data_IF_724371425304
#
_entry.id   IF_724371425304
#
_cell.length_a   1.000
_cell.length_b   1.000
_cell.length_c   1.000
_cell.angle_alpha   90.00
_cell.angle_beta   90.00
_cell.angle_gamma   90.00
#
_symmetry.space_group_name_H-M   'P 1'
#
loop_
_entity.id
_entity.type
_entity.pdbx_description
1 polymer ?
#
# COMPACT_ATOMS: atom_id res chain seq x y z
N UNK A 1 -13.20 5.68 5.13
CA UNK A 1 -11.83 5.62 4.94
C UNK A 1 -11.27 4.69 5.27
N UNK A 2 -10.15 4.03 4.22
CA UNK A 2 -9.50 2.39 4.90
C UNK A 2 -8.49 2.83 5.69
N UNK A 3 -8.08 1.55 6.75
CA UNK A 3 -7.02 2.14 7.36
C UNK A 3 -5.78 1.31 6.48
N UNK A 4 -4.68 1.29 7.15
CA UNK A 4 -3.84 0.37 6.32
C UNK A 4 -3.21 -0.75 6.29
N UNK A 5 -4.22 -1.79 7.33
CA UNK A 5 -4.34 -3.30 6.82
C UNK A 5 -5.26 -3.02 5.54
N UNK A 6 -6.18 -2.65 5.52
CA UNK A 6 -7.39 -3.09 4.41
C UNK A 6 -6.61 -2.37 2.97
N UNK A 7 -5.43 -1.13 3.07
CA UNK A 7 -4.74 -0.91 2.17
C UNK A 7 -3.80 -1.70 1.72
N UNK A 8 -3.07 -2.42 2.50
CA UNK A 8 -2.09 -3.44 2.36
C UNK A 8 -2.50 -4.49 1.71
N UNK A 9 -3.29 -4.92 1.83
CA UNK A 9 -4.62 -5.92 1.25
C UNK A 9 -5.56 -5.95 0.39
N UNK A 10 -5.26 -5.07 -0.11
CA UNK A 10 -6.44 -4.42 -1.39
C UNK A 10 -5.23 -4.82 -2.42
N UNK A 11 -6.07 -5.22 -3.12
CA UNK A 11 -5.80 -6.88 -4.85
C UNK A 11 -5.81 -5.44 -5.87
N UNK A 12 -6.76 -4.79 -5.26
CA UNK A 12 -7.05 -4.08 -6.88
C UNK A 12 -5.64 -3.99 -7.75
N UNK A 13 -5.83 -3.73 -9.30
CA UNK A 13 -4.81 -4.02 -9.93
C UNK A 13 -4.85 -2.47 -10.45
N UNK A 14 -4.50 -1.61 -9.59
CA UNK A 14 -3.66 -0.08 -10.41
C UNK A 14 -3.41 -0.01 -11.22
N UNK A 15 -2.10 -0.60 -11.34
CA UNK A 15 -0.84 -0.56 -12.58
C UNK A 15 -1.73 -0.96 -13.73
N UNK A 16 -2.76 -2.09 -13.85
CA UNK A 16 -3.42 -2.29 -15.01
C UNK A 16 -4.44 -1.35 -15.47
N UNK A 17 -5.26 -0.55 -14.81
CA UNK A 17 -5.61 0.63 -14.25
C UNK A 17 -5.36 1.38 -14.79
N UNK A 18 -4.39 2.10 -14.86
CA UNK A 18 -3.12 3.20 -14.97
C UNK A 18 -2.88 2.95 -16.51
N UNK A 19 -2.37 1.79 -17.32
CA UNK A 19 -2.46 1.30 -18.60
C UNK A 19 -3.44 1.23 -19.31
N UNK A 20 -4.94 1.07 -18.95
CA UNK A 20 -5.55 1.03 -19.63
C UNK A 20 -6.61 2.34 -19.53
N UNK A 21 -6.64 3.24 -18.57
CA UNK A 21 -7.15 4.67 -17.87
C UNK A 21 -7.10 5.43 -19.18
N UNK A 22 -8.12 5.53 -19.76
CA UNK A 22 -8.68 6.58 -20.87
C UNK A 22 -9.11 7.99 -20.29
N UNK A 23 -9.42 8.14 -19.58
CA UNK A 23 -9.59 9.82 -19.12
C UNK A 23 -8.41 10.44 -18.09
N UNK A 24 -7.57 11.70 -17.84
CA UNK A 24 -6.45 12.00 -16.98
C UNK A 24 -6.94 11.82 -15.58
N UNK A 25 -8.12 11.73 -15.48
CA UNK A 25 -9.30 11.75 -13.46
C UNK A 25 -8.40 10.22 -13.33
N UNK A 26 -8.81 9.03 -14.54
CA UNK A 26 -8.51 7.94 -14.15
C UNK A 26 -7.22 7.25 -14.21
N UNK A 27 -6.18 8.31 -15.01
CA UNK A 27 -4.37 8.01 -14.61
C UNK A 27 -4.39 8.42 -13.52
N UNK A 28 -4.77 9.88 -12.67
CA UNK A 28 -4.72 10.26 -11.65
C UNK A 28 -5.14 9.34 -10.49
N UNK A 29 -6.06 8.83 -10.48
CA UNK A 29 -6.62 8.00 -9.25
C UNK A 29 -5.80 7.13 -9.30
N UNK A 30 -5.04 6.20 -10.28
CA UNK A 30 -4.78 4.95 -10.80
C UNK A 30 -3.24 5.12 -9.97
N UNK A 31 -3.12 6.42 -10.18
CA UNK A 31 -1.30 7.06 -9.51
C UNK A 31 -1.12 6.92 -8.31
N UNK A 32 -2.49 7.94 -7.44
CA UNK A 32 -2.24 8.02 -6.33
C UNK A 32 -2.65 6.98 -5.38
N UNK A 33 -3.22 5.67 -6.39
CA UNK A 33 -3.33 4.25 -5.36
C UNK A 33 -2.51 3.68 -5.49
N UNK A 34 -1.78 3.59 -6.11
CA UNK A 34 -0.29 2.71 -6.18
C UNK A 34 0.68 3.70 -5.33
N UNK A 35 0.53 4.59 -5.27
CA UNK A 35 1.71 5.79 -4.58
C UNK A 35 1.06 5.32 -3.14
N UNK A 36 0.08 5.36 -2.70
CA UNK A 36 -0.63 4.96 -1.37
C UNK A 36 -0.52 3.02 -0.58
N UNK A 37 -0.65 2.29 -1.74
CA UNK A 37 -0.36 1.05 -1.62
C UNK A 37 1.16 0.79 -1.42
N UNK A 38 2.08 1.33 -1.91
CA UNK A 38 3.81 1.29 -1.31
C UNK A 38 3.75 2.08 -0.22
N UNK A 39 3.52 2.61 -0.09
CA UNK A 39 3.36 3.72 1.41
C UNK A 39 3.16 2.90 2.28
N UNK A 40 1.75 1.99 2.39
CA UNK A 40 1.20 1.06 3.59
C UNK A 40 1.80 0.13 3.86
N UNK A 41 2.61 -0.36 2.82
CA UNK A 41 3.46 -1.89 2.61
C UNK A 41 4.95 -1.42 3.45
N UNK A 42 5.02 -0.44 3.23
CA UNK A 42 6.56 0.22 4.19
C UNK A 42 6.39 0.80 5.50
N UNK A 43 5.38 1.24 5.54
CA UNK A 43 4.99 1.48 6.57
C UNK A 43 4.47 0.07 7.80
N UNK A 44 3.48 -1.14 7.05
CA UNK A 44 3.23 -1.72 7.33
C UNK A 44 4.76 -2.74 7.89
N UNK A 45 5.47 -3.16 7.44
CA UNK A 45 6.67 -3.42 7.50
C UNK A 45 7.67 -3.12 8.30
N UNK A 46 7.43 -1.50 8.66
CA UNK A 46 8.44 -0.94 9.86
C UNK A 46 7.52 -1.06 10.96
N UNK A 47 6.09 -1.24 11.20
CA UNK A 47 5.44 -1.27 12.46
C UNK A 47 6.07 -2.93 12.82
N UNK A 48 6.32 -3.96 11.73
CA UNK A 48 5.94 -5.20 12.39
C UNK A 48 7.74 -5.11 12.63
N UNK A 49 9.00 -4.65 12.14
CA UNK A 49 10.20 -4.42 12.44
C UNK A 49 10.28 -4.02 14.21
N UNK A 50 9.63 -3.09 13.98
CA UNK A 50 9.13 -2.18 16.00
C UNK A 50 9.01 -3.40 16.61
N UNK A 51 8.16 -4.04 15.74
CA UNK A 51 7.28 -4.99 16.91
C UNK A 51 8.67 -5.90 17.23
N UNK A 52 9.18 -6.14 16.19
CA UNK A 52 9.77 -7.52 16.46
C UNK A 52 11.09 -6.62 17.39
N UNK A 53 11.59 -5.69 17.15
CA UNK A 53 12.49 -5.27 18.23
C UNK A 53 12.39 -5.22 19.75
N UNK A 54 10.91 -5.01 19.83
CA UNK A 54 10.40 -4.85 21.63
C UNK A 54 9.79 -5.89 22.11
N UNK A 55 9.53 -6.89 21.09
CA UNK A 55 8.73 -8.23 21.44
C UNK A 55 9.36 -9.75 21.05
N UNK A 56 10.31 -9.41 20.00
CA UNK A 56 11.12 -10.73 19.38
C UNK A 56 11.97 -10.78 20.24
N UNK A 57 11.56 -12.27 20.62
CA UNK A 57 12.55 -13.28 21.43
C UNK A 57 13.69 -13.02 21.39
N UNK A 58 15.01 -12.31 21.66
CA UNK A 58 16.21 -11.88 21.56
C UNK A 58 16.71 -13.77 21.68
N UNK A 59 17.83 -13.67 20.62
CA UNK A 59 18.27 -14.92 20.19
C UNK A 59 19.06 -15.31 21.70
#
# INVERSE_FOLDING_TARGET
KKNIAEVVQDTTPYREMLREAKTEQDKEHAVRMISVQRLAKSAWQNLDDVYAVLFGKGK
#
